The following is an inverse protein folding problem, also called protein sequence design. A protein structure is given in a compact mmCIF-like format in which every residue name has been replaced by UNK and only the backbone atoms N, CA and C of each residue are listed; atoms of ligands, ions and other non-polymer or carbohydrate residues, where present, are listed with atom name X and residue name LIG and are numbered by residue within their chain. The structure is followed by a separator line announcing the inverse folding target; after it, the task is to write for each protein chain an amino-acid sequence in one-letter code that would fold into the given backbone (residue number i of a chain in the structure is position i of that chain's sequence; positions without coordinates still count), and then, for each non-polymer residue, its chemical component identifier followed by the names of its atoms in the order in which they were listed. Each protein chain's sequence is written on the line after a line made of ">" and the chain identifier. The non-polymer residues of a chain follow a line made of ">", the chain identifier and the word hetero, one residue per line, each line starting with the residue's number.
data_IF_945978559117
#
_entry.id   IF_945978559117
#
_cell.length_a   1.000
_cell.length_b   1.000
_cell.length_c   1.000
_cell.angle_alpha   90.00
_cell.angle_beta   90.00
_cell.angle_gamma   90.00
#
_symmetry.space_group_name_H-M   'P 1'
#
loop_
_entity.id
_entity.type
_entity.pdbx_description
1 polymer ?
#
# COMPACT_ATOMS: atom_id res chain seq x y z
N UNK A 1 0.86 -24.73 50.33
CA UNK A 1 0.59 -24.16 49.23
C UNK A 1 1.46 -22.74 48.73
N UNK A 2 1.77 -23.40 48.16
CA UNK A 2 2.79 -22.22 46.99
C UNK A 2 3.02 -22.38 45.40
N UNK A 3 2.45 -23.51 44.83
CA UNK A 3 2.93 -23.99 43.57
C UNK A 3 1.94 -23.61 42.95
N UNK A 4 0.79 -23.02 42.66
CA UNK A 4 -0.43 -22.57 41.60
C UNK A 4 -0.05 -21.07 40.83
N UNK A 5 0.35 -20.11 42.02
CA UNK A 5 0.52 -19.00 41.38
C UNK A 5 1.79 -18.45 40.02
N UNK A 6 2.37 -19.32 39.92
CA UNK A 6 3.19 -19.57 38.73
C UNK A 6 3.04 -19.66 37.16
N UNK A 7 1.62 -20.51 36.98
CA UNK A 7 1.48 -20.29 35.69
C UNK A 7 0.39 -19.49 34.94
N UNK A 8 0.18 -18.65 35.77
CA UNK A 8 -0.36 -17.65 35.24
C UNK A 8 0.35 -16.32 34.64
N UNK A 9 1.63 -16.22 35.38
CA UNK A 9 2.54 -14.89 35.10
C UNK A 9 3.41 -15.67 33.11
N UNK A 10 3.34 -16.82 32.98
CA UNK A 10 3.93 -17.13 31.53
C UNK A 10 3.12 -17.19 30.51
N UNK A 11 1.60 -16.87 31.36
CA UNK A 11 0.22 -17.01 29.89
C UNK A 11 0.57 -15.39 29.84
N UNK A 12 0.92 -14.16 30.33
CA UNK A 12 0.70 -13.03 30.02
C UNK A 12 2.14 -12.46 29.06
N UNK A 13 3.14 -13.40 28.80
CA UNK A 13 4.08 -13.04 28.04
C UNK A 13 4.48 -13.28 26.34
N UNK A 14 3.10 -13.60 25.84
CA UNK A 14 3.47 -14.90 24.52
C UNK A 14 2.10 -13.97 23.68
N UNK A 15 1.76 -12.74 23.92
CA UNK A 15 0.99 -12.07 22.77
C UNK A 15 1.55 -10.45 22.95
N UNK A 16 2.78 -10.02 22.96
CA UNK A 16 3.12 -9.21 22.42
C UNK A 16 4.01 -9.21 20.92
N UNK A 17 3.26 -9.80 20.11
CA UNK A 17 3.05 -9.96 19.01
C UNK A 17 3.45 -8.73 18.50
N UNK A 18 4.57 -8.56 17.53
CA UNK A 18 5.33 -7.25 16.82
C UNK A 18 4.13 -6.54 16.84
N UNK A 19 3.39 -5.76 17.01
CA UNK A 19 2.49 -4.44 16.78
C UNK A 19 3.40 -3.86 15.11
N UNK A 20 3.05 -4.60 14.32
CA UNK A 20 4.24 -4.26 13.04
C UNK A 20 4.25 -2.63 13.03
N UNK A 21 4.91 -2.30 12.97
CA UNK A 21 4.69 -0.40 13.46
C UNK A 21 5.38 0.02 11.98
N UNK A 22 3.57 0.31 11.41
CA UNK A 22 3.47 0.86 10.55
C UNK A 22 4.34 1.78 9.87
N UNK A 23 5.03 1.91 8.84
CA UNK A 23 6.87 2.73 8.65
C UNK A 23 6.22 4.15 9.04
N UNK A 24 7.57 5.11 9.96
CA UNK A 24 7.41 6.20 9.81
C UNK A 24 7.33 6.65 8.17
N UNK A 25 6.83 8.33 8.16
CA UNK A 25 6.72 8.88 7.13
C UNK A 25 8.50 9.32 6.51
N UNK A 26 9.64 8.89 7.10
CA UNK A 26 10.98 8.85 6.52
C UNK A 26 10.97 7.76 5.42
N UNK A 27 10.84 6.59 6.36
CA UNK A 27 10.77 5.10 5.97
C UNK A 27 9.66 4.46 4.96
N UNK A 28 8.84 5.62 4.92
CA UNK A 28 7.39 5.33 4.06
C UNK A 28 8.52 5.98 2.49
N UNK A 29 9.08 6.65 2.77
CA UNK A 29 9.08 8.00 1.60
C UNK A 29 10.92 6.96 0.98
N UNK A 30 11.48 6.19 1.76
CA UNK A 30 12.39 5.16 1.55
C UNK A 30 12.13 4.23 0.85
N UNK A 31 11.02 3.60 1.34
CA UNK A 31 10.48 2.37 0.90
C UNK A 31 9.17 2.44 -0.31
N UNK A 32 9.14 3.84 -1.00
CA UNK A 32 8.47 4.32 -2.04
C UNK A 32 9.33 4.29 -2.60
N UNK A 33 10.59 4.76 -2.60
CA UNK A 33 11.92 5.03 -3.85
C UNK A 33 11.92 3.56 -4.23
N UNK A 34 12.22 2.24 -3.35
CA UNK A 34 12.70 1.39 -3.19
C UNK A 34 11.55 0.69 -4.33
N UNK A 35 10.36 0.75 -3.60
CA UNK A 35 9.14 -0.05 -4.29
C UNK A 35 9.05 0.37 -5.90
N UNK A 36 8.81 2.03 -6.34
CA UNK A 36 9.00 2.09 -7.52
C UNK A 36 9.85 1.84 -8.59
N UNK A 37 11.26 1.74 -7.88
CA UNK A 37 12.29 1.60 -8.86
C UNK A 37 12.32 0.33 -9.12
N UNK A 38 11.98 -0.45 -8.33
CA UNK A 38 12.00 -1.73 -8.95
C UNK A 38 10.98 -2.29 -9.80
N UNK A 39 9.39 -1.76 -9.77
CA UNK A 39 8.31 -1.67 -10.73
C UNK A 39 8.44 -0.64 -11.94
N UNK A 40 9.99 -0.08 -12.39
CA UNK A 40 9.43 0.95 -13.43
C UNK A 40 9.70 -0.29 -15.14
N UNK A 41 8.67 -0.14 -15.91
CA UNK A 41 9.52 -0.19 -16.96
C UNK A 41 10.44 0.49 -17.74
N UNK A 42 10.75 -0.72 -18.87
CA UNK A 42 12.29 -0.18 -19.54
C UNK A 42 12.41 1.64 -19.87
N UNK A 43 11.16 2.04 -20.32
CA UNK A 43 11.32 3.26 -20.83
C UNK A 43 11.19 4.82 -19.60
N UNK A 44 10.55 4.27 -18.23
CA UNK A 44 10.25 4.86 -17.28
C UNK A 44 11.82 5.00 -16.63
N UNK A 45 12.82 3.39 -16.84
CA UNK A 45 14.32 3.54 -16.28
C UNK A 45 14.97 4.67 -17.25
N UNK A 46 15.18 5.06 -18.73
CA UNK A 46 15.27 5.79 -19.42
C UNK A 46 15.17 7.07 -18.85
N UNK A 47 13.75 7.49 -18.51
CA UNK A 47 13.45 8.58 -18.02
C UNK A 47 14.21 9.12 -16.40
N UNK A 48 14.08 8.00 -15.93
CA UNK A 48 14.80 8.36 -14.49
C UNK A 48 16.07 8.77 -14.76
N UNK A 49 17.06 7.60 -15.71
CA UNK A 49 18.65 8.25 -16.25
C UNK A 49 18.64 9.42 -16.44
N UNK A 50 17.57 10.04 -17.23
CA UNK A 50 17.53 11.21 -17.89
C UNK A 50 17.65 12.80 -17.50
N UNK A 51 16.30 12.65 -16.57
CA UNK A 51 15.37 14.06 -15.97
C UNK A 51 15.62 13.66 -14.10
N UNK A 52 15.74 12.50 -13.85
CA UNK A 52 15.72 12.43 -12.71
C UNK A 52 14.29 12.39 -11.89
N UNK A 53 13.39 11.91 -12.72
CA UNK A 53 12.07 11.73 -12.62
C UNK A 53 11.14 10.66 -12.66
N UNK A 54 10.39 10.47 -12.09
CA UNK A 54 9.54 9.48 -12.51
C UNK A 54 7.90 9.73 -11.43
N UNK A 55 6.78 9.66 -12.55
CA UNK A 55 5.58 10.04 -11.78
C UNK A 55 4.73 8.53 -11.59
N UNK A 56 4.07 8.58 -9.89
CA UNK A 56 3.27 7.43 -9.51
C UNK A 56 2.16 7.98 -8.43
N UNK A 57 0.93 7.38 -8.66
CA UNK A 57 -0.02 7.66 -8.03
C UNK A 57 0.17 6.87 -6.62
N UNK A 58 -0.53 7.48 -5.49
CA UNK A 58 -0.75 7.41 -3.70
C UNK A 58 -1.72 7.66 -3.61
N UNK A 59 -2.35 6.27 -3.27
CA UNK A 59 -3.58 6.00 -2.41
C UNK A 59 -3.37 6.06 -0.67
N UNK A 60 -2.91 7.10 0.30
CA UNK A 60 -2.96 7.15 1.23
C UNK A 60 -3.67 6.81 1.98
N UNK A 61 -3.40 6.57 3.46
CA UNK A 61 -3.44 6.26 4.80
C UNK A 61 -4.33 7.44 5.06
N UNK A 62 -6.00 8.05 4.98
CA UNK A 62 -5.94 9.13 5.97
C UNK A 62 -5.77 8.82 7.56
N UNK A 63 -4.49 9.90 7.72
CA UNK A 63 -4.25 10.62 8.88
C UNK A 63 -5.37 11.73 9.23
N UNK A 64 -5.73 11.32 10.47
CA UNK A 64 -6.53 12.60 11.68
C UNK A 64 -6.09 13.98 10.53
N UNK A 65 -7.80 14.73 10.63
CA UNK A 65 -7.98 16.00 10.13
C UNK A 65 -7.30 16.86 10.91
N UNK A 66 -6.50 16.62 12.22
CA UNK A 66 -6.14 17.49 13.20
C UNK A 66 -4.30 17.56 13.38
N UNK A 67 -3.82 16.89 11.62
CA UNK A 67 -2.30 16.91 12.11
C UNK A 67 -2.03 18.41 11.19
N UNK A 68 -1.32 18.97 11.76
CA UNK A 68 -0.68 20.28 11.17
C UNK A 68 -0.07 20.46 9.77
N UNK A 69 0.38 19.14 8.78
CA UNK A 69 0.60 19.32 7.68
C UNK A 69 -0.36 19.09 7.04
N UNK A 70 -2.03 19.29 6.94
CA UNK A 70 -2.92 18.76 6.57
C UNK A 70 -3.12 20.01 5.32
N UNK A 71 -2.79 21.33 5.68
CA UNK A 71 -2.58 22.48 4.05
C UNK A 71 -1.78 22.51 3.19
N UNK A 72 -0.71 21.51 3.33
CA UNK A 72 0.58 21.78 2.71
C UNK A 72 0.66 20.47 1.77
N UNK A 73 0.08 19.08 2.76
CA UNK A 73 -0.45 18.07 2.16
C UNK A 73 -1.58 17.95 1.27
N UNK A 74 -2.66 19.06 1.60
CA UNK A 74 -3.91 19.21 1.18
C UNK A 74 -3.51 19.39 -0.69
N UNK A 75 -2.47 20.28 -0.77
CA UNK A 75 -2.18 21.08 -2.49
C UNK A 75 -1.23 19.87 -3.20
N UNK A 76 -0.63 19.02 -2.80
CA UNK A 76 0.03 17.86 -3.29
C UNK A 76 -0.87 16.57 -3.16
N UNK A 77 -2.34 16.35 -2.69
CA UNK A 77 -2.96 14.84 -2.76
C UNK A 77 -4.13 15.66 -2.95
N UNK A 78 -4.59 16.40 -4.19
CA UNK A 78 -6.11 16.64 -4.42
C UNK A 78 -6.80 16.15 -5.44
N UNK A 79 -6.45 14.48 -5.11
CA UNK A 79 -6.92 13.17 -5.55
C UNK A 79 -7.28 12.84 -4.06
N UNK A 80 -7.53 13.35 -3.16
CA UNK A 80 -8.02 12.60 -1.95
C UNK A 80 -9.43 12.49 -1.94
N UNK A 81 -9.37 10.90 -1.92
CA UNK A 81 -10.80 10.20 -1.92
C UNK A 81 -11.50 10.21 -0.24
N UNK A 82 -12.29 11.24 -0.14
CA UNK A 82 -12.87 11.70 1.09
C UNK A 82 -14.57 11.32 1.19
N UNK A 83 -15.05 10.79 1.82
CA UNK A 83 -16.68 10.65 1.78
C UNK A 83 -17.15 8.89 1.83
N UNK A 84 -18.21 9.22 1.84
CA UNK A 84 -19.08 7.49 1.57
C UNK A 84 -18.37 7.21 0.28
N UNK A 85 -18.40 6.25 0.12
CA UNK A 85 -17.69 5.11 -1.02
C UNK A 85 -16.26 5.25 -1.39
N UNK A 86 -15.70 5.76 -0.18
CA UNK A 86 -14.20 5.79 -0.73
C UNK A 86 -13.71 4.55 -1.67
N UNK A 87 -14.09 3.24 -1.42
CA UNK A 87 -13.58 1.74 -2.39
C UNK A 87 -13.94 2.24 -3.60
N UNK A 88 -15.36 2.89 -4.41
CA UNK A 88 -15.59 3.40 -5.80
C UNK A 88 -14.60 4.47 -6.45
N UNK A 89 -14.36 5.17 -5.35
CA UNK A 89 -13.71 6.55 -5.93
C UNK A 89 -11.85 5.92 -5.74
N UNK A 90 -11.25 4.99 -5.21
CA UNK A 90 -10.50 4.38 -5.24
C UNK A 90 -9.68 3.46 -6.91
N UNK A 91 -11.35 2.82 -6.81
CA UNK A 91 -11.62 1.84 -8.04
C UNK A 91 -11.29 3.34 -9.32
N UNK A 92 -11.90 4.02 -9.63
CA UNK A 92 -12.13 5.24 -10.61
C UNK A 92 -10.63 5.75 -10.60
N UNK A 93 -10.02 5.93 -9.30
CA UNK A 93 -8.14 6.54 -9.63
C UNK A 93 -7.35 5.17 -10.46
N UNK A 94 -7.81 3.90 -9.70
CA UNK A 94 -6.71 2.61 -10.64
C UNK A 94 -6.93 2.59 -11.76
N UNK A 95 -8.60 2.70 -12.06
CA UNK A 95 -8.97 2.70 -13.38
C UNK A 95 -7.96 4.17 -14.69
N UNK A 96 -7.84 5.02 -13.82
CA UNK A 96 -7.70 6.03 -14.78
C UNK A 96 -5.96 6.01 -15.12
N UNK A 97 -5.32 5.61 -14.02
CA UNK A 97 -4.10 5.79 -13.81
C UNK A 97 -3.59 3.89 -13.72
N UNK A 98 -4.17 3.31 -14.26
CA UNK A 98 -3.53 1.68 -14.38
C UNK A 98 -2.27 1.40 -15.00
N UNK A 99 -1.73 1.88 -15.93
CA UNK A 99 -0.50 2.16 -16.33
C UNK A 99 0.12 2.78 -15.65
N UNK A 100 0.33 3.66 -14.61
CA UNK A 100 1.10 3.94 -13.96
C UNK A 100 1.66 3.14 -12.66
N UNK A 101 2.80 3.16 -11.80
CA UNK A 101 2.90 2.20 -10.33
C UNK A 101 2.11 2.93 -9.28
N UNK A 102 1.47 2.32 -8.57
CA UNK A 102 0.20 2.49 -7.92
C UNK A 102 1.11 2.57 -6.24
N UNK A 103 0.72 3.08 -5.98
CA UNK A 103 1.46 2.82 -3.68
C UNK A 103 0.14 3.15 -2.77
N UNK A 104 0.46 1.40 -2.37
CA UNK A 104 -1.13 1.36 -1.91
C UNK A 104 -0.29 1.63 -0.29
N UNK A 105 -0.86 2.63 0.09
CA UNK A 105 -0.37 3.26 1.57
C UNK A 105 -1.48 2.60 2.51
N UNK A 106 -2.47 3.04 1.78
CA UNK A 106 -3.83 2.38 2.19
C UNK A 106 -4.15 0.81 2.05
N UNK A 107 -3.32 0.01 2.80
CA UNK A 107 -3.54 -1.35 2.90
C UNK A 107 -4.89 -1.58 2.43
N UNK A 108 -6.36 -1.50 3.56
CA UNK A 108 -7.66 -2.01 3.25
C UNK A 108 -8.17 -1.09 2.20
N UNK A 109 -8.55 0.37 2.10
CA UNK A 109 -8.95 0.54 0.62
C UNK A 109 -8.44 0.08 -0.27
N UNK A 110 -7.26 -0.32 -0.42
CA UNK A 110 -6.79 -0.88 -1.58
C UNK A 110 -7.20 -2.40 -2.20
N UNK A 111 -7.00 -2.85 -0.78
CA UNK A 111 -7.94 -4.39 -0.84
C UNK A 111 -9.16 -4.27 -1.18
N UNK A 112 -10.11 -3.48 -0.53
CA UNK A 112 -11.57 -3.85 -1.23
C UNK A 112 -11.71 -3.37 -2.65
N UNK A 113 -10.92 -2.49 -2.94
CA UNK A 113 -10.97 -1.83 -4.45
C UNK A 113 -10.60 -3.17 -5.28
N UNK A 114 -9.17 -3.87 -5.49
CA UNK A 114 -8.78 -4.96 -5.60
C UNK A 114 -10.10 -6.23 -5.87
N UNK A 115 -10.60 -5.90 -4.45
CA UNK A 115 -11.26 -7.62 -4.55
C UNK A 115 -13.03 -6.94 -5.11
N UNK A 116 -13.09 -5.94 -5.30
CA UNK A 116 -14.32 -5.43 -6.09
C UNK A 116 -14.57 -5.16 -7.89
N UNK A 117 -13.31 -5.07 -8.21
CA UNK A 117 -12.77 -4.93 -9.22
C UNK A 117 -12.91 -6.07 -9.83
N UNK A 118 -11.79 -7.38 -9.13
CA UNK A 118 -11.87 -8.61 -9.34
C UNK A 118 -13.20 -9.47 -9.75
N UNK A 119 -14.51 -8.79 -9.11
CA UNK A 119 -16.06 -9.18 -9.26
C UNK A 119 -15.97 -9.49 -11.08
N UNK A 120 -15.59 -8.50 -11.93
CA UNK A 120 -16.29 -8.24 -12.97
C UNK A 120 -14.97 -8.52 -13.95
N UNK A 121 -14.99 -8.76 -15.49
CA UNK A 121 -14.17 -8.67 -16.70
C UNK A 121 -13.25 -7.68 -16.94
N UNK A 122 -13.52 -6.50 -17.12
CA UNK A 122 -13.26 -5.53 -17.20
C UNK A 122 -12.15 -5.25 -16.10
N UNK A 123 -12.84 -5.25 -14.72
CA UNK A 123 -12.21 -4.95 -13.92
C UNK A 123 -10.97 -5.68 -13.14
N UNK A 124 -10.81 -7.45 -13.55
CA UNK A 124 -9.59 -8.03 -13.45
C UNK A 124 -8.91 -7.73 -15.22
N UNK A 125 -9.53 -7.41 -16.05
CA UNK A 125 -8.59 -7.27 -17.24
C UNK A 125 -7.83 -5.63 -16.81
N UNK A 126 -8.36 -4.96 -16.11
CA UNK A 126 -7.39 -3.58 -15.60
C UNK A 126 -6.81 -3.85 -14.96
N UNK A 127 -7.01 -4.70 -14.06
CA UNK A 127 -5.83 -5.27 -12.42
C UNK A 127 -4.84 -5.91 -13.24
N UNK A 128 -4.55 -6.80 -14.28
CA UNK A 128 -3.68 -7.07 -15.12
C UNK A 128 -2.75 -6.55 -15.55
N UNK A 129 -2.85 -5.34 -16.00
CA UNK A 129 -1.97 -4.10 -16.30
C UNK A 129 -1.84 -3.50 -15.17
N UNK A 130 -2.06 -3.30 -13.70
CA UNK A 130 -1.64 -2.80 -12.57
C UNK A 130 -0.41 -3.10 -11.92
N UNK A 131 0.36 -2.40 -11.49
CA UNK A 131 1.82 -1.92 -10.74
C UNK A 131 1.53 -1.56 -9.35
N UNK A 132 1.64 -2.39 -8.33
CA UNK A 132 1.36 -1.73 -7.13
C UNK A 132 2.52 -2.15 -5.73
N UNK A 133 2.80 -0.95 -5.18
CA UNK A 133 4.10 -1.01 -4.02
C UNK A 133 3.32 -1.07 -2.73
N UNK A 134 3.32 -2.44 -1.90
CA UNK A 134 2.55 -2.44 -0.89
C UNK A 134 3.21 -2.08 0.20
N UNK A 135 3.46 -1.10 1.55
CA UNK A 135 3.86 -1.28 2.99
C UNK A 135 3.33 -1.66 3.93
N UNK A 136 2.72 -3.35 4.04
CA UNK A 136 2.41 -4.14 5.31
C UNK A 136 2.67 -5.35 5.58
N UNK A 137 3.77 -6.37 6.03
CA UNK A 137 4.32 -7.57 6.19
C UNK A 137 3.08 -8.49 6.47
N UNK A 138 1.72 -7.80 7.22
CA UNK A 138 0.84 -9.14 7.59
C UNK A 138 -0.19 -9.31 6.88
N UNK A 139 0.21 -8.87 5.21
CA UNK A 139 -0.74 -8.83 4.43
C UNK A 139 -0.63 -9.32 3.27
N UNK A 140 0.87 -9.62 2.84
CA UNK A 140 1.70 -10.30 2.10
C UNK A 140 1.18 -11.19 1.24
N UNK A 141 0.77 -12.56 1.57
CA UNK A 141 0.17 -13.51 1.58
C UNK A 141 -1.09 -13.48 0.47
N UNK A 142 -1.81 -12.84 1.41
CA UNK A 142 -2.98 -12.36 0.66
C UNK A 142 -3.29 -11.68 -0.83
N UNK A 143 -1.64 -10.49 -0.56
CA UNK A 143 -1.96 -9.80 -2.28
C UNK A 143 -0.88 -10.58 -2.95
N UNK A 144 -0.60 -11.34 -2.80
CA UNK A 144 0.61 -12.50 -3.19
C UNK A 144 -0.66 -13.29 -3.78
N UNK A 145 -1.53 -13.85 -3.16
CA UNK A 145 -3.10 -14.64 -4.44
C UNK A 145 -3.43 -13.27 -4.97
N UNK A 146 -3.87 -12.61 -4.36
CA UNK A 146 -4.97 -11.84 -5.45
C UNK A 146 -3.89 -11.51 -6.62
N UNK A 147 -2.19 -11.30 -6.22
CA UNK A 147 -1.77 -11.24 -8.00
C UNK A 147 -1.81 -11.74 -8.77
N UNK A 148 -1.82 -13.64 -7.97
CA UNK A 148 -1.62 -14.78 -8.92
C UNK A 148 -3.53 -14.66 -9.66
N UNK A 149 -4.18 -14.04 -8.85
CA UNK A 149 -5.85 -14.69 -9.62
C UNK A 149 -5.91 -12.93 -10.43
N UNK A 150 -5.65 -12.03 -10.14
CA UNK A 150 -5.59 -11.20 -11.05
C UNK A 150 -4.53 -10.63 -11.68
N UNK A 151 -3.07 -10.95 -12.16
CA UNK A 151 -2.57 -10.67 -12.92
C UNK A 151 -1.25 -9.41 -12.53
N UNK A 152 -1.86 -8.69 -11.57
CA UNK A 152 -1.24 -7.64 -11.15
C UNK A 152 -0.11 -7.48 -10.93
N UNK A 153 1.31 -6.60 -11.17
CA UNK A 153 2.73 -6.74 -10.29
C UNK A 153 2.65 -6.28 -9.33
N UNK A 154 3.52 -6.61 -8.17
CA UNK A 154 3.36 -6.04 -7.01
C UNK A 154 4.62 -6.19 -6.50
N UNK A 155 5.30 -5.30 -5.30
CA UNK A 155 6.46 -4.90 -4.68
C UNK A 155 5.90 -4.77 -3.39
N UNK A 156 6.51 -5.57 -2.13
CA UNK A 156 6.54 -5.17 -1.17
C UNK A 156 8.02 -4.97 -0.24
N UNK A 157 8.67 -3.40 -0.60
CA UNK A 157 10.18 -3.14 -0.28
C UNK A 157 10.30 -3.09 1.49
N UNK A 158 11.26 -3.61 1.87
CA UNK A 158 11.90 -3.84 2.81
C UNK A 158 13.26 -3.38 2.71
N UNK A 159 12.96 -2.24 4.09
CA UNK A 159 14.27 -1.55 4.61
C UNK A 159 15.43 -2.32 4.71
N UNK A 160 16.17 -1.85 4.06
CA UNK A 160 17.80 -2.40 4.48
C UNK A 160 18.34 -3.10 5.93
N UNK A 161 17.93 -3.54 6.75
CA UNK A 161 18.01 -3.60 8.24
C UNK A 161 19.88 -4.36 8.42
#
# INVERSE_FOLDING_TARGET
>A
MKKLFLIFLSLLCISCSQLDVYPTEEERAVLTTIGVTKLLNEDEKKTLASSNFVDFVSIHKFFDVNSKNSAFMKEMYNHIISGPRLTDKTIKLINMHYEKIIVADNLDLTQRAIEKMGRTIEGRATLAKCRFVFFNYESEERVEKWSKEYGFKYVFPKLNK
#
